data_IF_938705706374
#
_entry.id   IF_938705706374
#
_cell.length_a   1.000
_cell.length_b   1.000
_cell.length_c   1.000
_cell.angle_alpha   90.00
_cell.angle_beta   90.00
_cell.angle_gamma   90.00
#
_symmetry.space_group_name_H-M   'P 1'
#
loop_
_entity.id
_entity.type
_entity.pdbx_description
1 polymer ?
#
# COMPACT_ATOMS: atom_id res chain seq x y z
N UNK A 1 6.57 -19.89 17.92
CA UNK A 1 6.14 -19.20 15.97
C UNK A 1 4.69 -17.88 16.41
N UNK A 2 5.34 -16.55 15.86
CA UNK A 2 4.23 -15.77 15.64
C UNK A 2 2.81 -16.73 15.65
N UNK A 3 2.05 -16.12 16.40
CA UNK A 3 0.51 -16.46 15.79
C UNK A 3 -0.15 -15.47 14.99
N UNK A 4 -0.95 -15.96 13.72
CA UNK A 4 -1.18 -15.51 12.97
C UNK A 4 -2.43 -14.48 13.59
N UNK A 5 -2.63 -12.83 12.76
CA UNK A 5 -3.70 -12.07 13.16
C UNK A 5 -4.90 -12.61 12.79
N UNK A 6 -5.90 -13.14 14.11
CA UNK A 6 -7.55 -13.18 13.54
C UNK A 6 -8.16 -12.19 12.85
N UNK A 7 -8.48 -12.69 11.50
CA UNK A 7 -9.04 -11.88 10.37
C UNK A 7 -10.51 -12.06 10.64
N UNK A 8 -11.29 -12.98 11.38
CA UNK A 8 -12.61 -13.12 11.13
C UNK A 8 -13.18 -13.89 9.77
N UNK A 9 -14.69 -13.95 10.03
CA UNK A 9 -15.09 -14.72 8.83
C UNK A 9 -14.77 -13.55 7.62
N UNK A 10 -14.96 -12.52 7.23
CA UNK A 10 -15.40 -11.66 6.64
C UNK A 10 -13.40 -11.75 5.69
N UNK A 11 -12.50 -11.97 6.45
CA UNK A 11 -11.12 -12.12 5.86
C UNK A 11 -10.91 -13.57 5.10
N UNK A 12 -11.70 -14.48 5.94
CA UNK A 12 -11.89 -15.92 5.78
C UNK A 12 -12.39 -15.70 4.08
N UNK A 13 -13.23 -15.02 4.44
CA UNK A 13 -14.09 -15.60 2.79
C UNK A 13 -13.54 -14.39 2.00
N UNK A 14 -12.87 -13.14 2.05
CA UNK A 14 -12.07 -12.83 0.86
C UNK A 14 -10.83 -13.69 0.71
N UNK A 15 -10.64 -14.24 1.81
CA UNK A 15 -9.19 -15.22 1.26
C UNK A 15 -9.25 -16.49 -0.04
N UNK A 16 -10.78 -17.13 0.54
CA UNK A 16 -11.37 -17.86 -0.76
C UNK A 16 -11.50 -17.66 -1.83
N UNK A 17 -11.61 -16.29 -1.78
CA UNK A 17 -11.62 -16.13 -3.47
C UNK A 17 -10.49 -15.19 -3.91
N UNK A 18 -9.64 -14.24 -2.71
CA UNK A 18 -8.04 -13.53 -3.63
C UNK A 18 -7.06 -14.37 -4.09
N UNK A 19 -6.90 -15.67 -3.21
CA UNK A 19 -6.46 -16.53 -3.42
C UNK A 19 -6.08 -17.41 -4.68
N UNK A 20 -7.07 -18.07 -5.28
CA UNK A 20 -7.44 -18.53 -6.58
C UNK A 20 -7.35 -17.16 -7.47
N UNK A 21 -7.89 -16.41 -7.26
CA UNK A 21 -7.76 -14.90 -8.45
C UNK A 21 -6.50 -14.57 -8.74
N UNK A 22 -5.54 -14.55 -7.04
CA UNK A 22 -4.25 -14.25 -8.01
C UNK A 22 -3.18 -15.08 -7.95
N UNK A 23 -3.60 -16.20 -8.39
CA UNK A 23 -2.94 -17.78 -8.60
C UNK A 23 -2.70 -17.75 -10.80
N UNK A 24 -3.69 -16.35 -11.36
CA UNK A 24 -3.43 -16.13 -12.53
C UNK A 24 -2.00 -15.76 -12.65
N UNK A 25 -1.39 -14.87 -11.90
CA UNK A 25 0.45 -14.86 -11.54
C UNK A 25 1.29 -15.54 -11.13
N UNK A 26 2.40 -15.61 -11.61
CA UNK A 26 3.32 -16.04 -10.62
C UNK A 26 3.84 -15.53 -9.65
N UNK A 27 3.60 -15.76 -8.36
CA UNK A 27 3.80 -14.42 -6.97
C UNK A 27 5.67 -15.16 -6.54
N UNK A 28 6.58 -13.78 -6.10
CA UNK A 28 7.68 -13.83 -6.19
C UNK A 28 7.50 -12.93 -5.04
N UNK A 29 8.17 -13.16 -3.73
CA UNK A 29 8.02 -12.24 -2.75
C UNK A 29 10.06 -12.54 -2.52
N UNK A 30 10.43 -11.05 -2.14
CA UNK A 30 11.79 -10.92 -1.98
C UNK A 30 11.44 -9.99 -0.34
N UNK A 31 12.05 -10.65 0.41
CA UNK A 31 12.53 -9.59 1.71
C UNK A 31 11.24 -9.81 1.89
N UNK A 32 10.19 -10.75 2.13
CA UNK A 32 9.26 -10.58 3.13
C UNK A 32 8.97 -11.29 4.17
N UNK A 33 10.10 -11.42 5.07
CA UNK A 33 10.66 -11.88 6.04
C UNK A 33 10.49 -10.58 7.01
N UNK A 34 10.80 -9.45 6.47
CA UNK A 34 10.84 -7.73 6.95
C UNK A 34 9.36 -7.62 7.53
N UNK A 35 8.64 -7.85 7.11
CA UNK A 35 7.18 -7.35 7.25
C UNK A 35 7.29 -8.01 8.86
N UNK A 36 6.96 -7.30 9.54
CA UNK A 36 6.59 -7.47 11.38
C UNK A 36 5.14 -8.34 10.99
N UNK A 37 5.71 -9.55 11.82
CA UNK A 37 4.26 -10.58 11.98
C UNK A 37 3.98 -10.00 13.26
N UNK A 38 3.89 -9.46 14.31
CA UNK A 38 3.21 -8.75 15.01
C UNK A 38 3.28 -6.90 15.28
N UNK A 39 2.67 -6.42 15.68
CA UNK A 39 2.75 -4.75 16.35
C UNK A 39 2.00 -4.31 15.02
N UNK A 40 2.57 -2.97 15.12
CA UNK A 40 2.08 -1.90 14.56
C UNK A 40 2.65 -1.59 12.95
N UNK A 41 2.52 -1.39 12.13
CA UNK A 41 3.34 -1.23 10.80
C UNK A 41 2.29 -0.56 9.56
N UNK A 42 3.43 0.29 9.47
CA UNK A 42 2.19 0.94 8.12
C UNK A 42 3.46 0.67 6.52
N UNK A 43 2.70 0.00 5.89
CA UNK A 43 3.48 -0.71 4.48
C UNK A 43 3.25 0.56 3.30
N UNK A 44 3.84 0.93 2.81
CA UNK A 44 3.60 2.14 1.61
C UNK A 44 4.16 1.31 0.28
N UNK A 45 3.08 1.46 -0.80
CA UNK A 45 3.62 0.66 -1.83
C UNK A 45 3.34 1.52 -3.04
N UNK A 46 3.62 1.26 -3.85
CA UNK A 46 3.44 1.63 -5.70
C UNK A 46 1.61 1.26 -6.35
N UNK A 47 1.44 2.22 -7.07
CA UNK A 47 -0.39 1.74 -7.05
C UNK A 47 -0.02 1.38 -8.98
N UNK A 48 -0.40 0.64 -9.64
CA UNK A 48 0.26 0.40 -10.93
C UNK A 48 -1.47 -0.45 -12.01
N UNK A 49 -1.96 -0.86 -11.40
CA UNK A 49 -2.82 -1.68 -11.52
C UNK A 49 -4.27 -1.82 -10.66
N UNK A 50 -5.80 -2.14 -10.90
CA UNK A 50 -6.50 -2.54 -10.33
C UNK A 50 -6.53 -4.02 -9.40
N UNK A 51 -6.16 -4.69 -10.09
CA UNK A 51 -5.10 -5.70 -9.20
C UNK A 51 -4.59 -5.51 -7.93
N UNK A 52 -3.98 -4.73 -7.51
CA UNK A 52 -2.87 -4.27 -7.15
C UNK A 52 -3.49 -4.61 -5.11
N UNK A 53 -4.56 -4.25 -4.95
CA UNK A 53 -5.30 -4.15 -3.63
C UNK A 53 -5.53 -5.90 -3.60
N UNK A 54 -6.13 -6.52 -4.61
CA UNK A 54 -5.92 -8.32 -4.46
C UNK A 54 -4.73 -8.88 -4.29
N UNK A 55 -3.71 -8.03 -5.18
CA UNK A 55 -2.72 -9.16 -4.42
C UNK A 55 -1.71 -8.95 -3.63
N UNK A 56 -1.83 -7.27 -3.23
CA UNK A 56 -1.01 -7.00 -1.77
C UNK A 56 -1.79 -7.87 -0.75
N UNK A 57 -3.30 -7.36 -0.82
CA UNK A 57 -3.70 -8.44 0.21
C UNK A 57 -3.27 -10.06 0.56
N UNK A 58 -3.27 -10.50 -0.80
CA UNK A 58 -2.87 -12.09 -0.61
C UNK A 58 -1.78 -12.01 -0.09
N UNK A 59 -0.71 -11.43 -0.61
CA UNK A 59 0.69 -10.85 -0.13
C UNK A 59 1.43 -10.66 1.42
N UNK A 60 0.54 -9.44 2.03
CA UNK A 60 0.00 -9.56 3.45
C UNK A 60 -0.42 -10.47 4.23
N UNK A 61 -1.13 -11.14 4.04
CA UNK A 61 -2.17 -12.25 4.86
C UNK A 61 -1.21 -13.40 4.80
N UNK A 62 -0.51 -13.96 3.83
CA UNK A 62 0.68 -14.93 3.99
C UNK A 62 1.70 -14.80 4.84
N UNK A 63 2.20 -13.33 5.20
CA UNK A 63 2.99 -13.24 6.13
C UNK A 63 2.18 -12.71 7.76
N UNK A 64 1.30 -13.85 7.69
CA UNK A 64 0.50 -13.90 8.93
C UNK A 64 -0.42 -12.80 9.45
N UNK A 65 -0.49 -11.75 8.58
CA UNK A 65 -1.31 -10.54 9.04
C UNK A 65 -2.51 -10.20 8.18
N UNK A 66 -3.46 -9.43 8.77
CA UNK A 66 -4.49 -8.86 8.15
C UNK A 66 -4.44 -7.34 7.45
N UNK A 67 -4.39 -7.19 6.57
CA UNK A 67 -4.28 -6.11 5.52
C UNK A 67 -5.60 -5.20 5.87
N UNK A 68 -5.17 -3.51 6.29
CA UNK A 68 -6.05 -2.77 6.18
C UNK A 68 -5.82 -1.36 5.21
N UNK A 69 -6.27 -1.15 3.98
CA UNK A 69 -6.15 -0.33 2.95
C UNK A 69 -7.57 0.65 3.67
N UNK A 70 -6.58 1.80 2.86
CA UNK A 70 -7.49 3.06 2.27
C UNK A 70 -8.28 2.89 1.37
N UNK A 71 -10.11 2.89 1.19
CA UNK A 71 -10.82 2.39 0.12
C UNK A 71 -11.71 3.73 0.03
N UNK A 72 -11.32 4.16 -1.18
CA UNK A 72 -13.09 4.69 -1.23
C UNK A 72 -14.14 4.08 -0.63
N UNK A 73 -14.87 5.35 -0.10
CA UNK A 73 -15.93 5.19 0.50
C UNK A 73 -17.68 4.41 -0.14
N UNK A 74 -17.27 4.72 -1.22
CA UNK A 74 -18.70 4.39 -1.89
C UNK A 74 -18.49 2.71 -2.31
N UNK A 75 -17.58 2.50 -1.82
CA UNK A 75 -17.15 0.65 -2.09
C UNK A 75 -17.74 0.31 -1.32
N UNK A 76 -17.80 0.28 0.08
CA UNK A 76 -19.38 -0.07 1.12
C UNK A 76 -20.33 -0.04 1.16
N UNK A 77 -20.90 0.50 -0.04
CA UNK A 77 -22.42 0.50 -0.99
C UNK A 77 -22.24 -0.45 -1.81
N UNK A 78 -21.15 -1.24 -2.55
CA UNK A 78 -21.05 -2.60 -3.28
C UNK A 78 -22.42 -3.43 -2.56
N UNK A 79 -22.87 -3.94 -3.23
CA UNK A 79 -23.75 -5.33 -2.60
C UNK A 79 -22.25 -6.76 -2.54
N UNK A 80 -22.44 -7.52 -0.85
CA UNK A 80 -21.79 -8.56 -1.07
C UNK A 80 -20.00 -7.30 -0.56
N UNK A 81 -19.14 -7.02 -1.27
CA UNK A 81 -18.34 -6.66 -0.87
C UNK A 81 -18.12 -5.32 -0.20
N UNK A 82 -19.24 -4.65 0.06
CA UNK A 82 -19.34 -3.24 0.98
C UNK A 82 -19.15 -3.96 2.52
N UNK A 83 -20.12 -5.05 2.27
CA UNK A 83 -19.80 -6.29 3.81
C UNK A 83 -18.55 -6.74 4.35
N UNK A 84 -17.98 -7.33 3.17
CA UNK A 84 -16.33 -7.70 3.12
C UNK A 84 -15.20 -7.00 3.43
N UNK A 85 -15.53 -5.33 3.32
CA UNK A 85 -14.78 -4.40 3.45
C UNK A 85 -14.85 -3.97 4.73
N UNK A 86 -16.50 -3.64 4.96
CA UNK A 86 -16.55 -3.01 6.25
C UNK A 86 -16.10 -4.02 7.19
N UNK A 87 -16.31 -5.71 6.87
CA UNK A 87 -15.92 -6.65 8.01
C UNK A 87 -14.72 -7.01 8.76
N UNK A 88 -13.84 -6.73 7.38
CA UNK A 88 -12.57 -6.77 7.33
C UNK A 88 -11.37 -5.72 7.65
N UNK A 89 -12.46 -4.94 8.63
CA UNK A 89 -11.52 -3.82 8.84
C UNK A 89 -10.89 -2.89 7.92
N UNK A 90 -11.46 -2.77 6.61
CA UNK A 90 -10.93 -1.90 5.91
C UNK A 90 -11.59 -0.24 6.23
N UNK A 91 -10.58 1.01 5.83
CA UNK A 91 -10.61 2.00 5.91
C UNK A 91 -11.31 3.01 5.05
N UNK A 92 -12.39 2.87 5.02
CA UNK A 92 -13.34 4.20 4.11
C UNK A 92 -12.55 5.56 4.38
N UNK A 93 -12.14 6.04 2.68
CA UNK A 93 -11.72 7.13 2.63
C UNK A 93 -12.77 8.04 1.59
N UNK A 94 -13.48 8.80 2.38
CA UNK A 94 -14.31 9.99 1.33
C UNK A 94 -13.02 11.55 1.41
N UNK A 95 -12.87 10.79 -0.20
CA UNK A 95 -11.49 12.79 -0.74
C UNK A 95 -12.25 13.68 -0.83
N UNK A 96 -11.48 14.96 -0.67
CA UNK A 96 -12.61 16.15 -0.52
C UNK A 96 -13.13 16.54 0.20
N UNK A 97 -13.78 15.79 1.64
CA UNK A 97 -14.30 16.36 2.60
C UNK A 97 -13.80 16.21 3.80
N UNK A 98 -14.30 17.00 5.08
CA UNK A 98 -13.64 16.70 6.55
C UNK A 98 -13.72 15.23 7.13
N UNK A 99 -14.47 14.73 6.30
CA UNK A 99 -13.93 13.03 6.88
C UNK A 99 -12.80 12.34 6.25
N UNK A 100 -12.09 12.92 5.68
CA UNK A 100 -10.68 12.62 5.57
C UNK A 100 -9.60 12.67 7.04
N UNK A 101 -10.53 13.75 8.20
CA UNK A 101 -9.55 13.39 9.35
C UNK A 101 -10.34 11.99 10.09
N UNK A 102 -11.90 11.63 9.84
CA UNK A 102 -12.34 10.21 10.21
C UNK A 102 -11.41 8.98 9.68
N UNK A 103 -11.03 9.03 8.65
CA UNK A 103 -10.04 8.07 7.91
C UNK A 103 -8.84 7.81 8.69
N UNK A 104 -8.17 9.02 9.09
CA UNK A 104 -7.18 8.54 9.99
C UNK A 104 -7.52 8.54 11.21
N UNK A 105 -8.24 9.38 11.81
CA UNK A 105 -8.52 8.49 13.48
C UNK A 105 -8.89 7.23 13.29
N UNK A 106 -9.58 6.84 12.60
CA UNK A 106 -9.64 4.67 12.66
C UNK A 106 -8.39 4.49 12.07
N UNK A 107 -7.45 4.95 11.05
CA UNK A 107 -6.20 4.57 11.10
C UNK A 107 -5.18 4.30 12.30
N UNK A 108 -5.51 5.70 13.08
CA UNK A 108 -4.53 5.77 14.16
C UNK A 108 -4.99 4.70 15.23
N UNK A 109 -6.20 4.52 15.41
CA UNK A 109 -7.37 3.14 16.27
C UNK A 109 -6.81 1.82 15.81
N UNK A 110 -6.33 2.02 14.42
CA UNK A 110 -6.10 0.56 13.86
C UNK A 110 -4.36 0.33 14.53
N UNK A 111 -3.82 1.23 14.42
CA UNK A 111 -2.27 0.93 14.43
C UNK A 111 -1.91 0.99 16.54
N UNK A 112 -2.73 1.84 16.74
CA UNK A 112 -2.70 1.17 18.25
C UNK A 112 -3.00 -0.08 18.73
N UNK A 113 -3.85 -0.34 18.29
CA UNK A 113 -4.56 -1.87 18.28
C UNK A 113 -3.47 -3.11 17.50
N UNK A 114 -2.26 -2.48 17.17
CA UNK A 114 -1.14 -3.43 16.25
C UNK A 114 -1.46 -3.54 15.51
N UNK A 115 -2.47 -3.45 14.45
CA UNK A 115 -2.60 -3.66 13.26
C UNK A 115 -1.71 -2.88 12.27
N UNK A 116 -1.86 -3.79 10.62
CA UNK A 116 -1.08 -3.26 9.65
C UNK A 116 -1.89 -2.56 8.78
N UNK A 117 -1.52 -0.91 8.46
CA UNK A 117 -2.29 -0.56 7.10
C UNK A 117 -1.27 -0.53 6.16
N UNK A 118 -1.97 -0.79 4.90
CA UNK A 118 -1.38 -0.07 3.49
C UNK A 118 -2.07 0.72 3.15
N UNK A 119 -0.89 1.69 2.96
CA UNK A 119 -1.33 2.54 1.67
C UNK A 119 -0.17 2.79 0.45
N UNK A 120 -0.97 3.38 -0.59
CA UNK A 120 -1.06 3.65 -1.63
C UNK A 120 -0.59 5.35 -1.59
N UNK A 121 0.61 5.86 -1.58
CA UNK A 121 1.01 7.22 -1.11
C UNK A 121 0.67 8.02 -2.19
N UNK A 122 0.52 7.52 -3.64
CA UNK A 122 -0.25 8.31 -4.75
C UNK A 122 -1.99 7.96 -4.92
N UNK A 123 -2.19 7.92 -3.67
CA UNK A 123 -3.89 7.74 -3.97
C UNK A 123 -4.65 7.53 -4.74
N UNK A 124 -4.04 6.31 -6.25
CA UNK A 124 -5.03 6.28 -7.49
C UNK A 124 -3.64 5.07 -7.74
N UNK A 125 -4.10 4.56 -8.75
CA UNK A 125 -3.38 4.00 -9.82
C UNK A 125 -2.05 5.22 -11.21
N UNK A 126 -0.99 4.74 -10.77
CA UNK A 126 -0.03 5.94 -11.51
C UNK A 126 -0.53 6.19 -13.16
N UNK A 127 -0.31 7.21 -13.60
CA UNK A 127 -0.75 7.67 -14.71
C UNK A 127 0.34 7.74 -15.59
N UNK A 128 1.63 7.29 -15.26
CA UNK A 128 3.00 7.06 -16.05
C UNK A 128 2.45 5.60 -17.09
N UNK A 129 2.43 5.92 -18.47
CA UNK A 129 2.42 4.93 -19.00
C UNK A 129 3.54 3.72 -18.73
N UNK A 130 4.67 4.21 -18.50
CA UNK A 130 6.15 3.14 -17.72
C UNK A 130 5.54 2.49 -16.43
N UNK A 131 4.90 2.78 -15.68
CA UNK A 131 4.64 2.82 -14.16
C UNK A 131 5.53 3.10 -13.40
N UNK A 132 6.03 4.09 -13.69
CA UNK A 132 6.83 4.70 -12.73
C UNK A 132 6.02 5.63 -11.20
N UNK A 133 6.46 5.85 -10.31
CA UNK A 133 5.24 6.26 -9.17
C UNK A 133 5.88 7.54 -9.63
N UNK A 134 4.22 8.41 -9.54
CA UNK A 134 4.49 10.21 -9.40
C UNK A 134 3.87 10.86 -7.96
N UNK A 135 3.00 11.96 -8.27
CA UNK A 135 2.71 13.05 -6.92
C UNK A 135 2.52 11.46 -6.15
N UNK A 136 2.35 12.19 -4.67
CA UNK A 136 2.23 11.37 -3.41
C UNK A 136 1.42 12.08 -2.88
N UNK A 137 0.39 11.71 -1.91
CA UNK A 137 -0.52 12.81 -0.79
C UNK A 137 0.66 12.12 0.55
N UNK A 138 0.56 13.26 1.14
CA UNK A 138 1.25 13.48 3.02
C UNK A 138 0.88 12.29 3.76
N UNK A 139 -0.42 12.05 3.13
CA UNK A 139 -1.36 11.00 4.48
C UNK A 139 -0.52 10.14 5.14
N UNK A 140 0.15 9.08 4.22
CA UNK A 140 1.28 7.95 5.08
C UNK A 140 2.56 8.99 6.00
N UNK A 141 2.89 10.25 5.35
CA UNK A 141 3.91 10.70 6.38
C UNK A 141 3.15 11.45 7.34
N UNK A 142 2.31 11.82 7.57
CA UNK A 142 1.82 12.15 8.74
C UNK A 142 1.03 10.99 9.62
N UNK A 143 0.44 9.83 8.64
CA UNK A 143 0.40 8.71 9.28
C UNK A 143 1.33 8.12 10.56
N UNK A 144 3.10 8.32 9.93
CA UNK A 144 3.97 7.51 9.87
C UNK A 144 4.46 8.64 11.34
N UNK A 145 4.93 9.86 11.09
CA UNK A 145 5.54 10.40 11.87
C UNK A 145 4.53 10.71 13.40
N UNK A 146 2.98 10.47 13.30
CA UNK A 146 1.56 11.12 14.46
C UNK A 146 1.89 9.53 15.51
N UNK A 147 2.67 8.43 14.96
CA UNK A 147 2.34 6.99 15.44
C UNK A 147 3.90 6.24 16.05
N UNK A 148 4.46 6.66 15.31
CA UNK A 148 5.96 6.78 15.94
C UNK A 148 6.06 4.93 15.77
N UNK A 149 5.68 4.35 14.78
CA UNK A 149 5.66 3.30 14.04
C UNK A 149 6.45 2.93 12.18
N UNK A 150 7.16 1.70 12.40
CA UNK A 150 7.63 1.21 11.17
C UNK A 150 7.23 0.93 10.13
N UNK A 151 7.82 2.19 9.36
CA UNK A 151 7.11 2.13 7.67
C UNK A 151 8.19 1.32 6.78
N UNK A 152 7.67 0.52 6.38
CA UNK A 152 7.78 -0.71 5.26
C UNK A 152 7.62 -0.15 3.67
N UNK A 153 8.64 0.36 2.84
CA UNK A 153 8.19 0.16 1.82
C UNK A 153 8.38 -1.04 0.96
N UNK A 154 7.55 -1.09 0.01
CA UNK A 154 7.33 -2.16 -0.83
C UNK A 154 6.64 -2.22 -1.90
N UNK A 155 7.83 -2.78 -2.88
CA UNK A 155 7.47 -1.95 -4.12
C UNK A 155 6.97 -3.56 -5.25
N UNK A 156 5.68 -3.31 -6.29
CA UNK A 156 5.55 -4.51 -7.22
C UNK A 156 5.49 -4.33 -8.27
N UNK A 157 5.79 -5.42 -9.02
CA UNK A 157 6.37 -5.32 -10.33
C UNK A 157 5.07 -6.28 -11.26
N UNK A 158 4.33 -6.06 -11.65
CA UNK A 158 4.03 -7.21 -12.96
C UNK A 158 2.44 -7.54 -13.19
N UNK A 159 1.93 -6.87 -12.30
CA UNK A 159 -0.01 -6.70 -11.82
C UNK A 159 -0.55 -5.70 -13.15
N UNK A 160 0.44 -4.64 -14.05
CA UNK A 160 -0.26 -4.14 -15.05
C UNK A 160 0.24 -4.87 -16.47
N UNK A 161 0.66 -6.18 -16.10
CA UNK A 161 1.02 -6.86 -17.41
C UNK A 161 -0.28 -7.97 -17.55
N UNK A 162 -0.67 -8.06 -16.33
CA UNK A 162 -2.10 -8.96 -16.42
C UNK A 162 -3.42 -8.11 -16.44
N UNK A 163 -3.52 -6.58 -15.79
CA UNK A 163 -4.20 -6.11 -15.90
C UNK A 163 -3.71 -4.59 -16.02
N UNK A 164 -3.63 -4.20 -17.03
CA UNK A 164 -3.53 -2.75 -17.59
C UNK A 164 -4.07 -1.77 -16.63
N UNK A 165 -3.87 -0.95 -15.86
CA UNK A 165 -4.84 -0.13 -15.24
C UNK A 165 -5.03 1.18 -15.93
N UNK A 166 -3.77 1.43 -16.97
CA UNK A 166 -3.89 2.59 -17.57
C UNK A 166 -4.83 2.20 -18.87
N UNK A 167 -4.80 1.15 -19.77
CA UNK A 167 -5.54 0.56 -21.27
C UNK A 167 -6.72 -0.28 -21.01
N UNK A 168 -6.72 -0.35 -19.60
CA UNK A 168 -7.94 -1.57 -18.83
C UNK A 168 -7.79 -2.78 -19.67
N UNK A 169 -6.40 -3.07 -20.97
CA UNK A 169 -6.53 -4.28 -20.99
C UNK A 169 -5.97 -5.84 -19.98
N UNK A 170 -6.94 -6.62 -19.95
CA UNK A 170 -7.07 -7.98 -19.54
C UNK A 170 -6.31 -9.05 -20.04
N UNK A 171 -4.70 -9.16 -19.77
CA UNK A 171 -4.01 -10.44 -20.51
C UNK A 171 -3.43 -11.68 -19.37
N UNK A 172 -4.43 -12.26 -19.20
CA UNK A 172 -3.67 -13.05 -17.87
C UNK A 172 -2.54 -14.03 -18.89
N UNK A 173 -2.75 -14.45 -20.03
CA UNK A 173 -1.97 -15.35 -20.72
C UNK A 173 -0.99 -14.85 -21.45
N UNK A 174 0.12 -15.65 -21.72
CA UNK A 174 0.76 -16.47 -20.63
C UNK A 174 1.54 -16.01 -19.52
N UNK A 175 1.11 -16.54 -18.56
CA UNK A 175 1.14 -16.28 -16.90
C UNK A 175 2.46 -15.34 -16.81
N UNK A 176 2.11 -14.16 -15.97
CA UNK A 176 3.22 -13.27 -15.79
C UNK A 176 3.67 -13.28 -14.12
N UNK A 177 5.01 -12.99 -14.13
CA UNK A 177 5.76 -12.73 -12.76
C UNK A 177 5.22 -11.61 -12.41
N UNK A 178 4.61 -11.83 -10.64
CA UNK A 178 3.74 -11.07 -9.86
C UNK A 178 5.38 -10.59 -9.08
N UNK A 179 6.28 -9.60 -8.67
CA UNK A 179 7.35 -9.23 -7.95
C UNK A 179 7.05 -8.72 -6.76
N UNK A 180 6.77 -8.71 -5.39
CA UNK A 180 7.23 -7.78 -4.30
C UNK A 180 8.74 -7.73 -3.75
N UNK A 181 8.97 -6.45 -3.98
CA UNK A 181 9.98 -6.43 -3.09
C UNK A 181 9.86 -5.69 -2.17
N UNK A 182 10.79 -6.27 -0.58
CA UNK A 182 10.19 -5.78 0.68
C UNK A 182 11.37 -4.94 1.17
N UNK A 183 11.42 -3.89 1.65
CA UNK A 183 12.54 -2.98 1.86
C UNK A 183 13.07 -3.14 3.53
N UNK A 184 13.36 -2.26 3.93
CA UNK A 184 13.87 -2.23 5.27
C UNK A 184 13.26 -1.26 5.75
N UNK A 185 12.96 -1.32 7.03
CA UNK A 185 12.06 0.16 7.33
C UNK A 185 12.84 1.43 7.26
N UNK A 186 11.85 2.26 6.93
CA UNK A 186 12.41 3.93 6.22
C UNK A 186 12.99 4.29 7.87
N UNK A 187 14.14 5.03 8.46
CA UNK A 187 14.52 5.57 9.41
C UNK A 187 13.83 7.27 9.31
N UNK A 188 13.25 7.18 10.47
CA UNK A 188 12.14 8.61 10.09
C UNK A 188 13.34 9.54 11.29
N UNK A 189 13.81 8.57 12.23
CA UNK A 189 14.45 9.34 13.63
C UNK A 189 14.67 11.28 13.34
N UNK A 190 15.18 11.33 12.37
CA UNK A 190 15.14 12.38 11.88
C UNK A 190 14.12 13.95 11.37
N UNK A 191 13.15 12.75 11.63
CA UNK A 191 11.89 14.03 11.46
C UNK A 191 11.28 14.16 12.85
N UNK A 192 11.45 13.21 13.56
CA UNK A 192 10.24 13.04 14.71
C UNK A 192 10.43 14.01 15.24
N UNK A 193 11.72 14.50 15.54
CA UNK A 193 11.30 16.10 16.86
C UNK A 193 10.64 17.18 16.00
N UNK A 194 9.91 17.28 14.58
CA UNK A 194 9.55 18.14 14.10
C UNK A 194 8.08 18.70 14.29
N UNK A 195 7.81 19.57 13.49
CA UNK A 195 6.22 19.53 14.20
C UNK A 195 5.30 18.85 12.99
N UNK A 196 4.17 17.54 13.18
CA UNK A 196 3.95 16.33 12.44
C UNK A 196 2.77 16.94 11.65
N UNK A 197 2.35 18.69 11.52
CA UNK A 197 1.54 19.16 10.90
C UNK A 197 2.32 20.08 9.76
N UNK A 198 3.14 20.01 9.70
CA UNK A 198 4.16 20.80 8.83
C UNK A 198 4.27 20.41 7.48
N UNK A 199 3.78 20.90 6.48
CA UNK A 199 3.36 20.75 5.66
C UNK A 199 4.82 20.90 4.47
N UNK A 200 5.76 21.32 5.02
CA UNK A 200 7.34 20.70 4.21
C UNK A 200 7.57 19.64 4.94
N UNK A 201 7.84 19.51 6.02
CA UNK A 201 8.12 17.96 6.94
C UNK A 201 7.56 17.07 6.35
N UNK A 202 6.00 16.95 5.84
CA UNK A 202 5.25 15.94 5.23
C UNK A 202 5.80 16.01 3.90
N UNK A 203 6.06 16.71 3.63
CA UNK A 203 6.13 16.50 2.00
C UNK A 203 7.85 15.87 2.02
N UNK A 204 8.66 16.07 2.36
CA UNK A 204 10.16 15.78 2.84
C UNK A 204 10.14 14.53 3.28
N UNK A 205 9.16 13.82 4.32
CA UNK A 205 9.10 12.34 4.55
C UNK A 205 8.41 11.83 3.52
N UNK A 206 7.10 12.64 2.30
CA UNK A 206 6.43 11.84 1.32
C UNK A 206 7.80 11.50 0.66
N UNK A 207 8.62 12.39 0.55
CA UNK A 207 9.39 12.35 -1.04
C UNK A 207 10.30 10.99 -0.77
N UNK A 208 10.77 11.18 0.88
CA UNK A 208 11.71 9.68 1.43
C UNK A 208 11.30 8.63 1.02
N UNK A 209 10.14 8.41 0.86
CA UNK A 209 9.03 7.37 0.84
C UNK A 209 8.68 6.93 -0.35
N UNK A 210 8.40 7.74 -1.24
CA UNK A 210 8.46 7.46 -2.93
C UNK A 210 9.87 7.13 -3.45
N UNK A 211 11.17 8.16 -2.59
CA UNK A 211 12.34 7.40 -3.46
C UNK A 211 12.61 6.22 -2.98
N UNK A 212 12.53 5.67 -2.04
CA UNK A 212 12.83 4.07 -1.83
C UNK A 212 12.01 3.07 -2.43
N UNK A 213 10.40 3.73 -2.69
CA UNK A 213 9.80 2.73 -3.37
C UNK A 213 10.07 2.82 -5.11
N UNK A 214 10.88 3.83 -5.95
CA UNK A 214 11.28 3.95 -6.77
C UNK A 214 12.44 3.50 -6.90
N UNK A 215 13.40 3.29 -5.68
CA UNK A 215 14.60 2.68 -6.08
C UNK A 215 14.52 1.18 -6.12
N UNK A 216 13.69 0.70 -5.18
CA UNK A 216 13.23 -1.12 -5.23
C UNK A 216 12.44 -1.10 -6.17
N UNK A 217 11.95 -0.36 -7.28
CA UNK A 217 10.96 -0.62 -8.31
C UNK A 217 12.24 -0.76 -9.71
N UNK A 218 12.89 0.28 -9.40
CA UNK A 218 14.32 -0.16 -10.47
C UNK A 218 15.14 -0.93 -10.26
N UNK A 219 15.18 -1.93 -8.98
CA UNK A 219 15.95 -3.20 -8.88
C UNK A 219 14.67 -4.42 -9.26
N UNK A 220 13.90 -4.32 -9.15
CA UNK A 220 12.58 -5.09 -9.38
C UNK A 220 12.55 -5.42 -10.97
N UNK A 221 12.69 -4.28 -11.88
CA UNK A 221 12.38 -4.34 -13.17
C UNK A 221 13.99 -4.14 -13.61
N UNK A 222 14.95 -3.96 -13.44
CA UNK A 222 16.24 -4.27 -13.78
C UNK A 222 15.96 -2.80 -14.82
N UNK A 223 15.80 -1.56 -15.01
CA UNK A 223 15.47 -0.19 -15.31
C UNK A 223 16.27 1.26 -14.52
N UNK A 224 16.99 2.02 -14.58
CA UNK A 224 16.86 2.84 -14.26
C UNK A 224 15.84 3.68 -14.32
N UNK A 225 15.44 4.52 -12.63
CA UNK A 225 14.00 5.32 -12.65
C UNK A 225 14.44 6.81 -13.31
N UNK A 226 13.52 7.15 -13.38
CA UNK A 226 13.32 8.57 -14.47
C UNK A 226 14.02 9.38 -13.59
N UNK A 227 14.76 10.46 -14.18
CA UNK A 227 15.79 11.53 -13.91
C UNK A 227 14.41 12.24 -12.84
N UNK A 228 14.75 12.60 -11.67
CA UNK A 228 14.06 13.48 -10.77
C UNK A 228 13.53 14.79 -11.59
N UNK A 229 12.43 15.49 -11.74
CA UNK A 229 12.11 16.62 -11.93
C UNK A 229 12.63 17.89 -11.14
N UNK A 230 13.10 18.59 -11.53
CA UNK A 230 13.56 19.91 -10.58
C UNK A 230 11.99 20.01 -9.85
N UNK A 231 12.16 20.41 -8.11
CA UNK A 231 11.62 21.24 -7.46
C UNK A 231 10.98 22.09 -8.29
N UNK A 232 9.63 22.28 -9.13
CA UNK A 232 9.20 23.95 -9.44
C UNK A 232 9.49 24.55 -8.05
N UNK A 233 9.95 25.70 -8.63
CA UNK A 233 9.63 26.85 -7.13
C UNK A 233 7.88 26.94 -7.22
N UNK A 234 6.79 26.60 -6.27
CA UNK A 234 5.53 27.14 -6.25
C UNK A 234 5.33 27.47 -4.94
#
# INVERSE_FOLDING_TARGET
MARREKGGFWVGLAATVFYPLTAIGKRVYLGAEKVPRQGPAVLVMNHISHLDPVVDAVFVHRQKRVPRFFLKASLKDVPVFGRIVTGSGQIPVARGSSAAGDSLKAAHQALSEGKVIVIYPEGTITRDPAGWPKDAYTGAARLALQNDVPVIPISRWGTNRIFNGYTKKFTPFPRKTVTHLVGDPIDLSAYRGGNPRSASLLREVTQVMMDRITQQLAEIRHEEPPAKKPADDA
#
